data_IF_182820352559
#
_entry.id   IF_182820352559
#
_cell.length_a   1.000
_cell.length_b   1.000
_cell.length_c   1.000
_cell.angle_alpha   90.00
_cell.angle_beta   90.00
_cell.angle_gamma   90.00
#
_symmetry.space_group_name_H-M   'P 1'
#
loop_
_entity.id
_entity.type
_entity.pdbx_description
1 polymer ?
#
# COMPACT_ATOMS: atom_id res chain seq x y z
N UNK A 1 -19.60 -17.06 -23.44
CA UNK A 1 -18.30 -17.40 -23.50
C UNK A 1 -17.58 -16.95 -22.38
N UNK A 2 -17.80 -16.93 -21.16
CA UNK A 2 -17.00 -16.79 -20.52
C UNK A 2 -15.47 -16.74 -20.97
N UNK A 3 -14.57 -15.48 -20.78
CA UNK A 3 -13.65 -15.79 -21.16
C UNK A 3 -12.47 -15.90 -21.23
N UNK A 4 -11.46 -16.61 -21.10
CA UNK A 4 -10.55 -17.78 -20.66
C UNK A 4 -9.89 -17.08 -19.78
N UNK A 5 -9.87 -15.82 -20.01
CA UNK A 5 -9.08 -14.39 -18.79
C UNK A 5 -9.54 -15.03 -17.52
N UNK A 6 -11.35 -15.02 -17.15
CA UNK A 6 -11.87 -15.48 -16.11
C UNK A 6 -12.01 -16.68 -15.46
N UNK A 7 -11.83 -17.69 -16.30
CA UNK A 7 -11.32 -19.08 -15.90
C UNK A 7 -10.95 -19.33 -15.61
N UNK A 8 -9.09 -18.42 -15.83
CA UNK A 8 -8.23 -18.91 -15.04
C UNK A 8 -7.53 -17.99 -13.67
N UNK A 9 -8.48 -16.68 -14.14
CA UNK A 9 -8.56 -16.13 -12.41
C UNK A 9 -9.58 -16.59 -11.84
N UNK A 10 -10.39 -17.27 -11.71
CA UNK A 10 -10.98 -18.17 -10.22
C UNK A 10 -10.25 -19.26 -10.67
N UNK A 11 -9.52 -20.02 -11.11
CA UNK A 11 -8.34 -21.06 -10.73
C UNK A 11 -7.15 -20.50 -10.41
N UNK A 12 -6.65 -19.34 -9.94
CA UNK A 12 -5.87 -18.58 -9.34
C UNK A 12 -6.27 -17.90 -7.91
N UNK A 13 -7.09 -17.88 -7.00
CA UNK A 13 -8.03 -17.32 -6.23
C UNK A 13 -7.07 -18.20 -4.94
N UNK A 14 -5.79 -17.84 -5.09
CA UNK A 14 -5.38 -18.01 -3.34
C UNK A 14 -6.29 -18.03 -2.80
N UNK A 15 -6.59 -18.74 -2.23
CA UNK A 15 -7.85 -18.34 -1.31
C UNK A 15 -7.32 -17.50 0.04
N UNK A 16 -5.94 -16.96 0.25
CA UNK A 16 -5.28 -16.41 1.34
C UNK A 16 -4.93 -14.91 0.90
N UNK A 17 -5.23 -14.70 -0.43
CA UNK A 17 -5.04 -13.00 -1.35
C UNK A 17 -3.73 -12.81 -0.86
N UNK A 18 -2.74 -13.50 -1.20
CA UNK A 18 -1.24 -13.63 -0.46
C UNK A 18 -0.61 -13.38 -1.96
N UNK A 19 -0.02 -12.32 -1.92
CA UNK A 19 0.93 -12.23 -2.93
C UNK A 19 2.70 -11.27 -2.41
N UNK A 20 3.37 -12.07 -2.48
CA UNK A 20 4.58 -11.44 -2.30
C UNK A 20 5.36 -10.36 -3.55
N UNK A 21 5.44 -9.49 -3.19
CA UNK A 21 6.12 -8.58 -3.79
C UNK A 21 7.83 -8.97 -4.23
N UNK A 22 8.28 -8.79 -5.42
CA UNK A 22 9.37 -9.08 -5.59
C UNK A 22 10.02 -8.06 -5.74
N UNK A 23 11.56 -9.06 -4.96
CA UNK A 23 12.41 -7.70 -4.29
C UNK A 23 12.76 -6.41 -5.81
N UNK A 24 12.88 -6.69 -6.78
CA UNK A 24 13.44 -5.87 -7.81
C UNK A 24 11.90 -4.66 -7.78
N UNK A 25 10.75 -5.28 -7.43
CA UNK A 25 9.53 -4.08 -6.92
C UNK A 25 9.81 -3.19 -6.12
N UNK A 26 10.17 -3.90 -4.94
CA UNK A 26 10.35 -4.11 -3.50
C UNK A 26 11.08 -2.11 -3.82
N UNK A 27 12.87 -2.65 -4.24
CA UNK A 27 13.48 -1.72 -4.58
C UNK A 27 13.36 -0.58 -5.42
N UNK A 28 12.21 -0.83 -6.05
CA UNK A 28 11.86 0.47 -6.93
C UNK A 28 10.73 1.34 -6.08
N UNK A 29 9.53 0.34 -5.33
CA UNK A 29 9.03 1.15 -4.28
C UNK A 29 9.54 2.00 -3.12
N UNK A 30 10.44 1.31 -2.92
CA UNK A 30 11.15 2.26 -1.78
C UNK A 30 11.68 3.50 -2.19
N UNK A 31 12.76 3.35 -3.25
CA UNK A 31 13.06 4.53 -3.92
C UNK A 31 12.28 5.80 -4.27
N UNK A 32 11.30 4.96 -4.79
CA UNK A 32 9.97 6.20 -4.91
C UNK A 32 9.74 6.69 -3.94
N UNK A 33 9.80 5.99 -2.65
CA UNK A 33 8.92 6.96 -1.26
C UNK A 33 10.43 7.24 -0.53
N UNK A 34 11.38 7.57 -1.04
CA UNK A 34 12.49 7.92 -0.40
C UNK A 34 12.37 9.68 -0.11
N UNK A 35 12.00 10.17 -1.04
CA UNK A 35 11.69 11.54 -0.41
C UNK A 35 10.95 12.47 0.56
N UNK A 36 9.72 10.98 0.40
CA UNK A 36 8.69 11.37 1.98
C UNK A 36 9.18 11.10 2.83
N UNK A 37 10.54 9.96 3.42
CA UNK A 37 10.80 9.62 4.57
C UNK A 37 12.34 10.96 5.18
N UNK A 38 11.47 11.47 6.84
CA UNK A 38 12.35 12.19 7.77
C UNK A 38 13.57 11.44 8.26
N UNK A 39 14.34 11.87 8.92
CA UNK A 39 15.94 11.22 9.50
C UNK A 39 15.04 10.79 11.26
N UNK A 40 15.25 9.80 11.72
CA UNK A 40 14.31 9.11 12.85
C UNK A 40 13.06 8.57 12.63
N UNK A 41 12.34 8.91 10.94
CA UNK A 41 11.20 7.89 11.15
C UNK A 41 11.21 6.62 11.65
N UNK A 42 10.01 6.43 12.30
CA UNK A 42 9.67 5.06 12.49
C UNK A 42 8.65 4.18 10.88
N UNK A 43 9.19 3.37 10.43
CA UNK A 43 8.80 3.07 8.75
C UNK A 43 8.67 1.65 8.72
N UNK A 44 6.73 1.82 8.74
CA UNK A 44 6.00 -0.08 8.97
C UNK A 44 6.05 -0.93 7.83
N UNK A 45 6.37 -1.97 8.20
CA UNK A 45 5.57 -2.72 7.02
C UNK A 45 4.22 -3.79 7.77
N UNK A 46 2.79 -3.35 7.51
CA UNK A 46 1.65 -4.03 8.00
C UNK A 46 1.45 -5.21 7.38
N UNK A 47 2.27 -5.51 6.34
CA UNK A 47 2.21 -7.45 5.66
C UNK A 47 3.31 -7.68 5.45
N UNK A 48 3.60 -8.22 6.65
CA UNK A 48 5.34 -8.74 6.23
C UNK A 48 5.14 -9.93 4.91
N UNK A 49 4.93 -10.77 4.83
CA UNK A 49 4.60 -11.82 4.33
C UNK A 49 6.14 -12.44 4.26
N UNK A 50 6.75 -12.06 2.80
CA UNK A 50 7.84 -12.73 2.77
C UNK A 50 9.02 -11.75 3.31
N UNK A 51 9.08 -10.91 3.98
CA UNK A 51 9.82 -9.83 4.67
C UNK A 51 10.43 -9.26 3.63
N UNK A 52 10.28 -9.32 2.43
CA UNK A 52 10.86 -8.73 1.28
C UNK A 52 11.07 -6.74 1.40
N UNK A 53 9.95 -6.35 1.68
CA UNK A 53 9.93 -4.76 2.53
C UNK A 53 10.80 -4.34 3.91
N UNK A 54 10.65 -5.08 4.66
CA UNK A 54 11.07 -5.23 6.00
C UNK A 54 12.43 -5.43 5.65
N UNK A 55 13.14 -6.36 5.43
CA UNK A 55 14.51 -6.34 5.11
C UNK A 55 15.25 -5.63 4.34
N UNK A 56 14.51 -5.29 3.49
CA UNK A 56 15.24 -4.03 2.62
C UNK A 56 15.00 -2.78 3.14
N UNK A 57 14.70 -2.42 4.02
CA UNK A 57 14.45 -0.96 4.09
C UNK A 57 15.47 -0.87 4.84
N UNK A 58 16.48 -1.25 5.69
CA UNK A 58 18.00 -0.51 6.29
C UNK A 58 19.14 -0.24 4.85
N UNK A 59 18.40 -0.97 3.36
CA UNK A 59 19.10 -0.76 3.09
C UNK A 59 18.96 0.30 2.12
N UNK A 60 17.96 0.92 1.96
CA UNK A 60 17.84 2.19 1.80
C UNK A 60 17.59 3.53 2.28
N UNK A 61 17.05 2.94 3.69
CA UNK A 61 16.53 4.00 4.82
C UNK A 61 17.87 4.13 6.08
N UNK A 62 18.81 4.44 5.93
CA UNK A 62 20.12 4.13 7.06
C UNK A 62 19.67 4.57 8.21
N UNK A 63 19.06 6.06 8.70
CA UNK A 63 18.75 6.72 9.75
C UNK A 63 17.27 6.36 10.73
N UNK A 64 16.49 5.16 9.62
CA UNK A 64 15.78 5.02 10.24
C UNK A 64 15.20 3.78 11.22
N UNK A 65 14.35 3.69 11.96
CA UNK A 65 13.94 2.13 12.90
C UNK A 65 12.80 1.77 11.94
N UNK A 66 12.71 0.29 12.26
CA UNK A 66 11.24 -0.33 11.49
C UNK A 66 10.45 -1.16 12.58
N UNK A 67 9.75 -1.27 12.06
CA UNK A 67 8.36 -2.62 12.66
C UNK A 67 7.67 -2.75 12.01
N UNK A 68 7.12 -3.93 11.92
CA UNK A 68 6.27 -5.40 11.12
C UNK A 68 5.35 -5.66 11.86
N UNK A 69 4.17 -5.98 11.38
CA UNK A 69 2.81 -7.22 11.72
C UNK A 69 2.91 -7.87 10.96
N UNK A 70 2.54 -9.43 11.25
CA UNK A 70 2.34 -10.62 10.25
C UNK A 70 1.49 -11.80 11.25
N UNK A 71 0.21 -11.69 10.48
CA UNK A 71 -0.68 -12.98 11.25
C UNK A 71 0.00 -14.30 11.94
N UNK A 72 0.82 -15.08 10.33
CA UNK A 72 1.52 -16.21 10.86
C UNK A 72 2.00 -15.47 12.13
N UNK A 73 3.05 -14.86 12.47
CA UNK A 73 3.67 -14.49 13.35
C UNK A 73 2.99 -14.35 14.88
N UNK A 74 1.92 -13.69 15.42
CA UNK A 74 0.72 -13.72 16.12
C UNK A 74 0.75 -12.62 15.98
N UNK A 75 1.45 -11.73 15.04
CA UNK A 75 0.68 -10.36 15.21
C UNK A 75 0.15 -9.32 13.94
N UNK A 76 -0.99 -9.73 14.61
CA UNK A 76 -2.05 -8.65 13.52
C UNK A 76 -1.98 -7.03 13.49
N UNK A 77 -1.88 -6.86 12.10
CA UNK A 77 -1.86 -5.52 12.07
C UNK A 77 -3.34 -4.79 12.29
N UNK A 78 -4.25 -5.59 12.53
CA UNK A 78 -5.46 -4.48 13.17
C UNK A 78 -5.26 -4.28 14.72
N UNK A 79 -4.96 -5.41 14.86
CA UNK A 79 -4.44 -5.16 16.57
C UNK A 79 -3.29 -4.03 17.41
N UNK A 80 -2.49 -3.72 15.83
CA UNK A 80 -1.03 -2.52 16.20
C UNK A 80 -1.81 -1.89 16.64
N UNK A 81 -0.97 -1.08 17.82
CA UNK A 81 -1.88 -0.19 17.97
C UNK A 81 -0.48 1.27 18.68
N UNK A 82 0.82 1.16 18.28
CA UNK A 82 1.54 2.10 18.26
C UNK A 82 1.58 3.14 17.12
N UNK A 83 2.31 4.53 17.36
CA UNK A 83 1.55 4.92 16.22
C UNK A 83 3.49 5.00 15.36
N UNK A 84 3.52 5.03 14.15
CA UNK A 84 4.43 4.77 13.42
C UNK A 84 4.39 5.99 12.46
N UNK A 85 5.51 6.66 11.40
CA UNK A 85 5.59 7.72 10.55
C UNK A 85 5.19 7.26 9.71
N UNK A 86 5.56 6.35 9.12
CA UNK A 86 5.34 5.86 7.50
C UNK A 86 5.10 4.70 7.33
N UNK A 87 3.98 4.57 6.33
CA UNK A 87 3.49 2.57 6.29
C UNK A 87 3.97 2.87 4.67
N UNK A 88 4.96 1.47 3.99
CA UNK A 88 5.17 0.91 2.91
C UNK A 88 4.72 -0.32 2.89
N UNK A 89 4.12 -0.81 2.45
CA UNK A 89 3.93 -2.40 2.06
C UNK A 89 2.89 -2.49 1.15
N UNK A 90 2.63 -3.73 0.71
CA UNK A 90 1.71 -4.32 -0.16
C UNK A 90 0.36 -4.87 0.47
N UNK A 91 -0.29 -4.66 1.47
CA UNK A 91 -1.88 -5.22 1.71
C UNK A 91 -2.69 -5.86 0.74
N UNK A 92 -3.55 -7.20 1.29
CA UNK A 92 -4.54 -7.58 1.08
C UNK A 92 -5.46 -6.65 0.33
N UNK A 93 -5.71 -7.27 -0.87
CA UNK A 93 -6.59 -5.92 -1.51
C UNK A 93 -8.30 -6.73 -0.95
N UNK A 94 -8.64 -7.46 -0.91
CA UNK A 94 -9.74 -8.06 -0.18
C UNK A 94 -10.53 -7.15 0.44
N UNK A 95 -9.39 -6.69 1.38
CA UNK A 95 -9.75 -6.31 3.04
C UNK A 95 -9.21 -3.79 2.53
N UNK A 96 -8.87 -3.86 1.86
CA UNK A 96 -8.44 -2.69 1.16
C UNK A 96 -9.32 -1.63 1.88
N UNK A 97 -10.12 -1.39 1.96
CA UNK A 97 -11.00 -0.22 2.76
C UNK A 97 -11.03 -0.52 4.75
N UNK A 98 -10.84 -1.15 5.22
CA UNK A 98 -10.24 -1.77 6.64
C UNK A 98 -8.76 -1.38 6.84
N UNK A 99 -8.51 -1.71 5.71
CA UNK A 99 -6.39 -1.48 5.62
C UNK A 99 -6.47 0.19 5.77
N UNK A 100 -6.84 0.70 5.30
CA UNK A 100 -6.77 2.01 4.54
C UNK A 100 -7.47 2.99 6.42
N UNK A 101 -8.14 2.30 6.68
CA UNK A 101 -9.00 3.02 8.21
C UNK A 101 -8.08 2.79 9.02
N UNK A 102 -7.07 1.47 9.47
CA UNK A 102 -6.57 1.19 10.19
C UNK A 102 -5.39 1.81 10.35
N UNK A 103 -4.86 2.23 9.06
CA UNK A 103 -3.85 2.78 8.77
C UNK A 103 -3.58 4.34 9.25
N UNK A 104 -5.13 5.10 8.99
CA UNK A 104 -5.16 6.50 9.90
C UNK A 104 -5.08 6.48 10.84
N UNK A 105 -5.22 5.34 11.71
CA UNK A 105 -5.55 5.25 13.12
C UNK A 105 -3.94 5.58 13.67
N UNK A 106 -3.24 4.68 12.79
CA UNK A 106 -1.70 4.61 13.44
C UNK A 106 -0.92 6.43 13.47
N UNK A 107 -1.73 7.26 12.73
CA UNK A 107 -1.39 8.53 12.47
C UNK A 107 0.26 8.77 11.43
N UNK A 108 -0.35 8.11 10.46
CA UNK A 108 1.44 8.22 9.93
C UNK A 108 1.61 9.33 9.22
N UNK A 109 2.55 10.49 8.93
CA UNK A 109 2.43 11.71 7.96
C UNK A 109 2.61 11.04 6.47
N UNK A 110 2.59 10.17 5.88
CA UNK A 110 2.89 9.30 4.65
C UNK A 110 2.05 7.81 4.72
N UNK A 111 1.49 6.91 3.68
CA UNK A 111 1.00 5.84 3.87
C UNK A 111 1.32 5.47 2.12
N UNK A 112 2.02 5.12 2.08
CA UNK A 112 1.91 4.29 0.43
C UNK A 112 1.93 2.23 0.45
N UNK A 113 1.19 2.21 -0.68
CA UNK A 113 1.20 1.02 -0.82
C UNK A 113 1.51 0.63 -2.03
N UNK A 114 1.33 -0.76 -2.66
CA UNK A 114 1.22 -1.63 -3.70
C UNK A 114 -0.26 -1.85 -3.95
N UNK A 115 -1.26 -1.19 -4.76
CA UNK A 115 -2.16 -2.14 -4.70
C UNK A 115 -2.38 -2.40 -6.22
N UNK A 116 -3.51 -3.31 -6.57
CA UNK A 116 -4.13 -3.42 -8.19
C UNK A 116 -4.47 -2.01 -8.55
N UNK A 117 -5.00 -1.62 -9.58
CA UNK A 117 -5.20 -0.16 -10.07
C UNK A 117 -6.65 0.00 -9.72
N UNK A 118 -7.50 -1.48 -9.88
CA UNK A 118 -8.76 -1.09 -9.39
C UNK A 118 -9.29 -0.79 -7.84
N UNK A 119 -8.41 -1.01 -7.25
CA UNK A 119 -8.46 -0.68 -5.53
C UNK A 119 -8.33 1.03 -5.06
N UNK A 120 -7.78 1.24 -6.66
CA UNK A 120 -7.54 3.02 -6.13
C UNK A 120 -9.12 3.75 -6.82
N UNK A 121 -9.85 3.84 -6.32
CA UNK A 121 -11.34 4.05 -6.48
C UNK A 121 -11.26 5.65 -5.88
N UNK A 122 -12.58 6.43 -6.53
CA UNK A 122 -12.64 8.12 -6.12
C UNK A 122 -13.10 7.79 -5.04
N UNK A 123 -14.11 6.98 -4.19
CA UNK A 123 -14.29 6.87 -3.21
C UNK A 123 -13.52 6.56 -1.81
N UNK A 124 -12.30 6.32 -2.01
CA UNK A 124 -10.91 5.66 -1.65
C UNK A 124 -10.38 7.04 -1.41
N UNK A 125 -10.27 7.69 -2.45
CA UNK A 125 -9.38 8.89 -2.78
C UNK A 125 -10.12 10.01 -1.98
N UNK A 126 -11.25 10.02 -1.78
CA UNK A 126 -12.15 11.12 -1.27
C UNK A 126 -12.35 10.87 0.56
N UNK A 127 -12.04 9.36 0.96
CA UNK A 127 -11.97 9.02 2.48
C UNK A 127 -10.37 8.92 2.89
N UNK A 128 -9.23 9.28 2.13
CA UNK A 128 -8.10 9.44 2.46
C UNK A 128 -7.98 11.07 2.61
N UNK A 129 -8.25 12.12 1.86
CA UNK A 129 -8.38 13.42 1.43
C UNK A 129 -8.98 14.27 3.26
N UNK A 130 -10.20 13.47 3.18
CA UNK A 130 -11.23 14.30 4.60
C UNK A 130 -10.42 13.75 5.65
N UNK A 131 -9.61 12.77 5.73
CA UNK A 131 -8.71 12.28 6.91
C UNK A 131 -6.86 12.91 6.48
N UNK A 132 -7.16 13.84 5.69
CA UNK A 132 -6.07 15.40 5.50
C UNK A 132 -4.74 14.65 4.81
N UNK A 133 -4.91 13.24 4.32
CA UNK A 133 -4.40 12.66 3.13
C UNK A 133 -4.36 12.48 1.76
N UNK A 134 -3.36 13.57 0.70
CA UNK A 134 -3.54 13.71 -0.67
C UNK A 134 -3.27 13.03 -0.95
N UNK A 135 -2.88 12.07 -2.17
CA UNK A 135 -2.63 11.42 -3.43
C UNK A 135 -1.58 11.92 -4.04
N UNK A 136 -0.29 11.76 -3.41
CA UNK A 136 0.84 12.57 -3.93
C UNK A 136 1.39 12.17 -5.16
N UNK A 137 2.08 11.18 -5.21
CA UNK A 137 2.45 10.64 -6.01
C UNK A 137 1.80 9.01 -6.84
N UNK A 138 1.86 8.47 -8.10
CA UNK A 138 1.80 7.38 -8.70
C UNK A 138 2.93 6.76 -9.08
N UNK A 139 3.13 5.16 -9.35
CA UNK A 139 3.76 4.81 -9.93
C UNK A 139 3.07 3.22 -10.87
N UNK A 140 3.08 3.16 -12.25
CA UNK A 140 2.21 2.09 -12.44
C UNK A 140 2.98 1.22 -12.88
N UNK A 141 2.82 -0.06 -12.76
CA UNK A 141 4.08 -1.66 -12.76
C UNK A 141 2.68 -2.63 -12.90
N UNK A 142 3.38 -3.62 -13.35
CA UNK A 142 2.68 -4.84 -13.93
C UNK A 142 3.31 -5.71 -12.93
N UNK A 143 2.85 -6.27 -11.68
CA UNK A 143 3.58 -7.07 -11.20
C UNK A 143 3.26 -8.57 -11.33
N UNK A 144 2.72 -9.38 -12.13
CA UNK A 144 2.47 -10.28 -12.76
C UNK A 144 1.32 -10.59 -14.01
N UNK A 145 2.30 -11.74 -15.00
CA UNK A 145 1.81 -11.78 -16.22
C UNK A 145 0.27 -11.61 -17.22
N UNK A 146 -0.49 -11.63 -15.85
CA UNK A 146 -1.38 -12.30 -15.86
C UNK A 146 -2.25 -11.20 -15.10
N UNK A 147 -2.01 -10.73 -14.38
CA UNK A 147 -2.74 -9.24 -13.55
C UNK A 147 -2.72 -8.46 -14.03
N UNK A 148 -4.31 -7.64 -13.81
CA UNK A 148 -3.90 -6.17 -14.37
C UNK A 148 -3.22 -5.05 -14.10
N UNK A 149 -2.96 -3.88 -14.21
CA UNK A 149 -1.97 -3.13 -13.82
C UNK A 149 -2.26 -2.80 -12.07
N UNK A 150 -1.11 -3.16 -11.59
CA UNK A 150 -0.72 -2.30 -10.36
C UNK A 150 -0.02 -1.08 -10.12
N UNK A 151 -0.32 -0.52 -8.76
CA UNK A 151 0.35 1.00 -8.87
C UNK A 151 0.97 1.09 -7.42
N UNK A 152 1.99 1.43 -7.06
CA UNK A 152 2.57 2.11 -6.16
C UNK A 152 1.40 3.54 -5.60
N UNK A 153 0.87 4.04 -4.46
CA UNK A 153 0.33 4.96 -4.25
C UNK A 153 1.25 5.32 -2.92
N UNK A 154 0.99 6.78 -3.00
CA UNK A 154 1.67 8.07 -1.92
C UNK A 154 0.49 8.42 -1.84
N UNK A 155 0.11 8.63 -0.58
CA UNK A 155 -0.88 9.52 0.55
C UNK A 155 -0.14 10.16 1.42
N UNK A 156 -0.12 11.37 1.48
CA UNK A 156 1.10 11.83 2.46
C UNK A 156 -0.06 13.37 2.70
N UNK A 157 0.19 13.78 4.06
CA UNK A 157 -0.18 14.66 4.49
C UNK A 157 0.63 16.03 4.20
N UNK A 158 2.08 15.74 3.91
CA UNK A 158 2.91 16.98 3.17
C UNK A 158 2.04 17.52 2.02
N UNK A 159 1.36 16.74 1.40
CA UNK A 159 0.62 17.31 0.24
C UNK A 159 -0.49 18.04 0.48
N UNK A 160 -0.72 19.22 0.04
CA UNK A 160 -2.34 19.76 0.05
C UNK A 160 -3.56 19.44 -1.57
N UNK A 161 -2.78 18.75 -1.93
CA UNK A 161 -3.36 18.60 -3.26
C UNK A 161 -3.19 17.13 -4.21
N UNK A 162 -4.06 16.61 -4.39
CA UNK A 162 -4.18 15.50 -5.24
C UNK A 162 -3.23 15.78 -6.50
N UNK A 163 -2.56 14.43 -6.91
CA UNK A 163 -2.03 14.66 -8.03
C UNK A 163 -2.55 14.46 -9.50
N UNK A 164 -4.08 13.45 -9.13
CA UNK A 164 -5.35 13.18 -10.13
C UNK A 164 -5.88 14.43 -10.11
N UNK A 165 -6.74 14.57 -11.05
CA UNK A 165 -8.65 14.85 -10.84
C UNK A 165 -9.44 13.91 -10.86
N UNK A 166 -10.69 13.86 -10.39
CA UNK A 166 -11.67 13.04 -10.26
C UNK A 166 -13.23 13.68 -9.82
N UNK A 167 -13.55 12.98 -10.37
CA UNK A 167 -15.54 13.30 -9.60
C UNK A 167 -16.27 12.21 -9.84
N UNK A 168 -16.88 11.93 -8.44
CA UNK A 168 -18.40 11.51 -8.16
C UNK A 168 -19.38 12.33 -8.17
N UNK A 169 -19.22 13.15 -8.59
CA UNK A 169 -20.94 13.63 -8.77
C UNK A 169 -22.00 13.60 -10.01
N UNK A 170 -21.13 12.28 -10.49
CA UNK A 170 -21.78 12.86 -12.10
C UNK A 170 -23.01 11.70 -12.33
N UNK A 171 -22.50 10.98 -11.45
CA UNK A 171 -23.66 9.70 -11.46
C UNK A 171 -24.43 9.29 -10.18
N UNK A 172 -24.71 10.35 -9.29
CA UNK A 172 -25.46 10.45 -8.07
C UNK A 172 -27.02 10.86 -8.61
#
# INVERSE_FOLDING_TARGET
>A
MASKINTDIKKRSNPNDVFYTPLPLVKIHLEFVKEYVDEGDIIFDGFYGSGNYYKTYPEVFTTNTFDFTEIEMGKDFFEYDKKVNMIVSNPPYSMIDKVLEKSISLEPHTISYLIGQNNLTCKRIEYMNSNGYFLDKMYFTKVFKWFGMSAIVVFTKKSKKNCIEFDRTVWK
#
